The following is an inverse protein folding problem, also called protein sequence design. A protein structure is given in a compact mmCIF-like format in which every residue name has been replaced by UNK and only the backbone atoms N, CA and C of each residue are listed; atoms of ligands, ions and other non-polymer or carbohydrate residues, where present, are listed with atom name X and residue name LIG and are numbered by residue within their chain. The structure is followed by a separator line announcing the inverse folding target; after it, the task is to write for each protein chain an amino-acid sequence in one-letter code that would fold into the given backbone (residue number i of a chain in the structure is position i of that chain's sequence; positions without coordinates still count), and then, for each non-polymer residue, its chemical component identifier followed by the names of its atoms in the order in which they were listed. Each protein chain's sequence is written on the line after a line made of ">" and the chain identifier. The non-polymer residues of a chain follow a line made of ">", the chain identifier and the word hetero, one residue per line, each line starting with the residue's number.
data_IF_276399941957
#
_entry.id   IF_276399941957
#
_cell.length_a   1.000
_cell.length_b   1.000
_cell.length_c   1.000
_cell.angle_alpha   90.00
_cell.angle_beta   90.00
_cell.angle_gamma   90.00
#
_symmetry.space_group_name_H-M   'P 1'
#
loop_
_entity.id
_entity.type
_entity.pdbx_description
1 polymer ?
#
# COMPACT_ATOMS: atom_id res chain seq x y z
N UNK A 1 -46.79 -25.31 -76.24
CA UNK A 1 -47.43 -25.46 -75.05
C UNK A 1 -46.52 -25.09 -73.89
N UNK A 2 -47.34 -23.98 -73.16
CA UNK A 2 -46.41 -22.45 -72.38
C UNK A 2 -46.48 -23.42 -71.53
N UNK A 3 -45.44 -23.39 -70.69
CA UNK A 3 -44.76 -23.52 -69.36
C UNK A 3 -43.86 -22.79 -68.30
N UNK A 4 -44.93 -22.11 -67.82
CA UNK A 4 -44.29 -20.58 -66.88
C UNK A 4 -43.56 -21.07 -65.59
N UNK A 5 -42.33 -20.86 -65.41
CA UNK A 5 -41.69 -20.43 -64.50
C UNK A 5 -41.72 -19.66 -63.17
N UNK A 6 -42.34 -19.61 -62.11
CA UNK A 6 -42.08 -18.91 -61.18
C UNK A 6 -41.14 -19.04 -61.20
N UNK A 7 -40.59 -17.54 -60.51
CA UNK A 7 -39.37 -17.59 -60.05
C UNK A 7 -39.98 -17.34 -58.43
N UNK A 8 -39.74 -17.95 -57.20
CA UNK A 8 -40.09 -17.42 -56.05
C UNK A 8 -39.05 -16.42 -55.52
N UNK A 9 -39.05 -15.46 -55.16
CA UNK A 9 -38.27 -14.04 -54.11
C UNK A 9 -37.95 -14.47 -52.88
N UNK A 10 -36.92 -14.91 -52.57
CA UNK A 10 -36.74 -15.42 -50.97
C UNK A 10 -35.66 -13.77 -50.85
N UNK A 11 -36.93 -12.99 -50.26
CA UNK A 11 -35.81 -12.01 -49.28
C UNK A 11 -35.48 -12.30 -47.88
N UNK A 12 -33.86 -12.89 -48.01
CA UNK A 12 -33.38 -12.81 -46.57
C UNK A 12 -33.77 -11.04 -46.01
N UNK A 13 -34.39 -11.35 -45.11
CA UNK A 13 -34.40 -10.55 -43.46
C UNK A 13 -32.68 -10.36 -42.99
N UNK A 14 -31.69 -9.22 -43.12
CA UNK A 14 -30.72 -9.34 -42.26
C UNK A 14 -31.14 -8.56 -41.05
N UNK A 15 -31.63 -9.22 -39.94
CA UNK A 15 -31.95 -9.00 -38.59
C UNK A 15 -30.53 -8.31 -37.89
N UNK A 16 -30.12 -6.71 -38.17
CA UNK A 16 -28.74 -6.36 -37.40
C UNK A 16 -29.50 -6.40 -35.91
N UNK A 17 -29.04 -7.13 -35.35
CA UNK A 17 -28.90 -7.24 -33.83
C UNK A 17 -27.81 -6.01 -33.58
N UNK A 18 -28.62 -5.07 -33.18
CA UNK A 18 -27.81 -3.98 -32.75
C UNK A 18 -27.90 -4.57 -31.46
N UNK A 19 -26.02 -4.65 -30.98
CA UNK A 19 -25.49 -5.11 -29.74
C UNK A 19 -25.52 -3.89 -28.52
N UNK A 20 -26.30 -3.54 -28.77
CA UNK A 20 -26.44 -2.35 -27.72
C UNK A 20 -25.71 -3.24 -26.34
N UNK A 21 -24.03 -1.98 -26.09
CA UNK A 21 -23.68 -1.93 -24.90
C UNK A 21 -24.31 -1.69 -23.73
N UNK A 22 -25.09 -2.92 -22.96
CA UNK A 22 -25.76 -2.43 -21.68
C UNK A 22 -24.32 -2.11 -20.80
N UNK A 23 -24.12 -0.56 -21.01
CA UNK A 23 -23.37 0.10 -20.06
C UNK A 23 -23.94 -0.62 -19.02
N UNK A 24 -23.73 -0.84 -17.89
CA UNK A 24 -24.60 -0.84 -16.48
C UNK A 24 -24.66 0.33 -15.65
N UNK A 25 -25.68 0.67 -16.55
CA UNK A 25 -26.38 1.78 -15.17
C UNK A 25 -26.38 1.54 -14.31
N UNK A 26 -24.73 1.83 -13.76
CA UNK A 26 -24.37 1.82 -12.32
C UNK A 26 -25.48 2.42 -11.58
N UNK A 27 -26.95 2.20 -10.75
CA UNK A 27 -27.51 2.99 -9.85
C UNK A 27 -26.88 3.89 -9.74
N UNK A 28 -27.28 5.02 -9.93
CA UNK A 28 -27.47 6.54 -9.81
C UNK A 28 -27.09 7.30 -8.80
N UNK A 29 -26.52 6.45 -7.84
CA UNK A 29 -25.42 7.14 -6.71
C UNK A 29 -24.69 8.45 -7.24
N UNK A 30 -24.24 8.85 -7.03
CA UNK A 30 -23.70 10.16 -6.80
C UNK A 30 -23.51 10.77 -5.24
N UNK A 31 -21.85 11.47 -5.28
CA UNK A 31 -21.60 12.04 -3.70
C UNK A 31 -22.59 13.43 -3.94
N UNK A 32 -23.35 13.67 -3.33
CA UNK A 32 -23.92 14.79 -2.65
C UNK A 32 -22.96 15.97 -2.02
N UNK A 33 -21.51 15.52 -1.98
CA UNK A 33 -20.78 16.46 -1.62
C UNK A 33 -19.83 16.52 -1.93
N UNK A 34 -18.02 16.33 -1.30
CA UNK A 34 -17.35 16.13 -1.72
C UNK A 34 -16.66 14.67 -0.82
N UNK A 35 -15.91 13.94 -1.81
CA UNK A 35 -15.31 12.67 -0.38
C UNK A 35 -14.23 12.96 0.48
N UNK A 36 -13.96 12.46 1.69
CA UNK A 36 -13.14 12.89 2.13
C UNK A 36 -12.44 11.45 1.75
N UNK A 37 -11.05 11.40 1.50
CA UNK A 37 -9.86 10.56 1.52
C UNK A 37 -9.37 10.31 2.53
N UNK A 38 -9.38 9.36 3.63
CA UNK A 38 -8.45 9.62 5.08
C UNK A 38 -7.62 8.59 4.51
N UNK A 39 -6.24 9.55 4.41
CA UNK A 39 -4.85 8.58 4.28
C UNK A 39 -4.49 8.14 5.55
N UNK A 40 -3.92 6.69 5.93
CA UNK A 40 -3.22 6.52 7.22
C UNK A 40 -1.85 6.28 7.03
N UNK A 41 -1.08 7.35 6.15
CA UNK A 41 0.51 7.18 6.43
C UNK A 41 0.45 8.74 6.23
N UNK A 42 1.96 9.25 6.95
CA UNK A 42 2.32 10.44 6.79
C UNK A 42 2.59 10.87 4.86
N UNK A 43 2.64 12.23 4.92
CA UNK A 43 2.35 13.13 3.73
C UNK A 43 3.53 12.55 2.68
N UNK A 44 3.76 12.31 1.37
CA UNK A 44 5.32 12.29 0.44
C UNK A 44 5.70 11.04 0.69
N UNK A 45 4.64 9.50 1.75
CA UNK A 45 5.05 8.71 1.38
C UNK A 45 4.27 7.94 0.26
N UNK A 46 4.52 6.58 0.16
CA UNK A 46 3.73 5.71 -1.33
C UNK A 46 2.38 5.79 -0.74
N UNK A 47 1.69 5.14 -0.11
CA UNK A 47 0.22 5.75 0.41
C UNK A 47 0.10 6.80 -0.20
N UNK A 48 0.37 7.86 0.76
CA UNK A 48 -0.07 9.30 0.44
C UNK A 48 0.15 9.51 -0.93
N UNK A 49 1.51 9.65 -1.67
CA UNK A 49 1.41 9.52 -2.84
C UNK A 49 0.41 8.74 -4.27
N UNK A 50 0.06 7.51 -3.56
CA UNK A 50 -0.94 6.58 -4.28
C UNK A 50 -2.35 6.54 -4.27
N UNK A 51 -2.84 7.05 -2.85
CA UNK A 51 -3.98 7.86 -2.50
C UNK A 51 -4.33 9.46 -3.33
N UNK A 52 -3.56 10.06 -3.47
CA UNK A 52 -3.39 11.31 -4.20
C UNK A 52 -3.52 11.33 -5.86
N UNK A 53 -2.86 10.41 -6.21
CA UNK A 53 -3.19 9.71 -7.65
C UNK A 53 -4.57 9.09 -7.73
N UNK A 54 -4.81 8.34 -7.00
CA UNK A 54 -6.49 7.97 -7.00
C UNK A 54 -7.25 8.74 -6.90
N UNK A 55 -7.48 10.05 -6.45
CA UNK A 55 -8.16 11.18 -6.05
C UNK A 55 -8.50 12.09 -7.28
N UNK A 56 -7.11 12.18 -7.78
CA UNK A 56 -7.35 12.76 -9.23
C UNK A 56 -8.08 11.88 -9.80
N UNK A 57 -7.49 10.94 -10.38
CA UNK A 57 -8.04 9.93 -11.57
C UNK A 57 -9.53 10.13 -11.35
N UNK A 58 -10.10 10.03 -10.19
CA UNK A 58 -11.72 9.99 -9.65
C UNK A 58 -12.07 10.99 -10.09
N UNK A 59 -11.67 12.49 -9.86
CA UNK A 59 -12.43 13.59 -10.01
C UNK A 59 -12.18 13.87 -11.72
N UNK A 60 -11.28 13.21 -12.23
CA UNK A 60 -10.46 13.20 -13.79
C UNK A 60 -12.01 12.92 -14.50
N UNK A 61 -12.35 11.78 -13.64
CA UNK A 61 -13.19 10.67 -14.63
C UNK A 61 -14.83 10.83 -14.20
N UNK A 62 -14.86 11.69 -12.84
CA UNK A 62 -16.29 11.57 -12.46
C UNK A 62 -16.94 13.01 -12.32
N UNK A 63 -16.14 14.21 -12.39
CA UNK A 63 -15.97 15.45 -11.49
C UNK A 63 -16.04 15.72 -10.23
N UNK A 64 -16.25 14.68 -9.51
CA UNK A 64 -16.39 14.55 -8.26
C UNK A 64 -15.19 15.10 -7.10
N UNK A 65 -15.49 15.65 -6.41
CA UNK A 65 -14.84 16.37 -5.70
C UNK A 65 -13.76 15.20 -4.74
N UNK A 66 -12.66 14.96 -4.34
CA UNK A 66 -12.14 14.21 -3.63
C UNK A 66 -11.23 14.97 -3.06
N UNK A 67 -11.13 15.04 -1.46
CA UNK A 67 -9.87 15.54 -0.48
C UNK A 67 -9.31 15.05 -0.16
N UNK A 68 -8.27 14.26 0.12
CA UNK A 68 -6.91 14.06 0.79
C UNK A 68 -7.09 14.58 2.09
N UNK A 69 -7.27 13.74 3.15
CA UNK A 69 -6.96 14.18 4.26
C UNK A 69 -5.96 12.91 5.57
N UNK A 70 -4.75 13.59 5.96
CA UNK A 70 -3.84 12.55 6.82
C UNK A 70 -4.33 12.34 7.45
N UNK A 71 -4.51 11.10 8.50
CA UNK A 71 -5.46 10.55 9.77
C UNK A 71 -3.82 9.64 9.87
N UNK A 72 -2.98 9.67 10.60
CA UNK A 72 -1.67 8.96 10.74
C UNK A 72 -1.90 8.41 12.24
N UNK A 73 -0.96 7.20 12.30
CA UNK A 73 -0.93 6.67 14.09
C UNK A 73 -0.83 5.22 13.82
N UNK A 74 -0.37 4.05 14.95
CA UNK A 74 -1.27 2.97 15.12
C UNK A 74 -1.00 1.92 14.08
N UNK A 75 -0.17 2.47 12.99
CA UNK A 75 -0.15 1.34 11.64
C UNK A 75 -1.11 1.70 10.83
N UNK A 76 -2.05 2.84 10.86
CA UNK A 76 -3.41 2.51 10.06
C UNK A 76 -4.28 2.86 10.82
N UNK A 77 -4.31 2.32 12.06
CA UNK A 77 -5.63 1.92 13.09
C UNK A 77 -6.60 3.40 13.54
N UNK A 78 -5.74 4.37 13.61
CA UNK A 78 -6.40 5.71 13.48
C UNK A 78 -7.09 6.13 12.32
N UNK A 79 -6.91 6.14 11.31
CA UNK A 79 -7.82 6.59 10.34
C UNK A 79 -8.61 5.14 10.05
N UNK A 80 -8.52 4.33 10.37
CA UNK A 80 -9.88 3.20 10.63
C UNK A 80 -10.83 3.39 11.76
N UNK A 81 -10.43 4.30 12.87
CA UNK A 81 -11.39 5.11 14.16
C UNK A 81 -12.35 5.90 13.57
N UNK A 82 -11.16 7.15 12.46
CA UNK A 82 -11.95 8.37 11.97
C UNK A 82 -12.83 7.96 11.29
N UNK A 83 -12.73 6.93 10.01
CA UNK A 83 -13.47 6.23 9.36
C UNK A 83 -14.32 5.73 9.76
N UNK A 84 -14.74 5.34 10.56
CA UNK A 84 -16.10 4.32 11.29
C UNK A 84 -16.51 5.35 11.64
N UNK A 85 -16.51 6.52 12.36
CA UNK A 85 -17.34 7.46 13.16
C UNK A 85 -17.78 8.82 12.01
N UNK A 86 -17.13 8.59 10.66
CA UNK A 86 -17.68 9.10 9.34
C UNK A 86 -19.38 8.61 8.76
N UNK A 87 -20.02 9.11 8.22
CA UNK A 87 -21.68 8.97 7.35
C UNK A 87 -21.07 7.76 6.51
N UNK A 88 -22.02 6.54 6.68
CA UNK A 88 -21.65 5.20 6.25
C UNK A 88 -22.28 5.60 4.42
N UNK A 89 -22.02 6.67 3.80
CA UNK A 89 -23.10 7.14 2.68
C UNK A 89 -22.07 7.17 1.56
N UNK A 90 -21.11 6.73 1.65
CA UNK A 90 -19.70 6.81 0.23
C UNK A 90 -19.22 8.32 -0.12
N UNK A 91 -19.23 9.11 0.91
CA UNK A 91 -17.88 10.57 1.13
C UNK A 91 -17.54 10.28 2.30
N UNK A 92 -17.21 9.40 2.46
CA UNK A 92 -15.86 9.12 3.47
C UNK A 92 -15.45 7.79 2.84
N UNK A 93 -13.75 7.85 2.42
CA UNK A 93 -13.12 6.43 1.93
C UNK A 93 -11.98 7.10 2.49
N UNK A 94 -11.30 5.34 3.13
CA UNK A 94 -9.46 5.27 3.48
C UNK A 94 -8.91 4.70 2.42
N UNK A 95 -7.69 5.59 2.53
CA UNK A 95 -6.67 4.61 2.04
C UNK A 95 -5.45 3.65 2.91
N UNK A 96 -5.71 3.15 3.01
CA UNK A 96 -5.09 1.72 4.28
C UNK A 96 -4.09 0.96 3.59
N UNK A 97 -3.00 0.43 4.46
CA UNK A 97 -2.74 -1.50 4.56
C UNK A 97 -3.38 -2.28 5.16
N UNK A 98 -3.40 -3.08 4.61
CA UNK A 98 -4.14 -4.46 4.56
C UNK A 98 -4.15 -4.84 6.54
N UNK A 99 -3.05 -4.58 6.84
CA UNK A 99 -2.49 -4.63 8.33
C UNK A 99 -2.72 -4.34 8.72
N UNK A 100 -3.66 -2.59 8.71
CA UNK A 100 -4.53 -1.98 9.25
C UNK A 100 -6.00 -2.72 10.04
N UNK A 101 -6.41 -3.24 9.40
CA UNK A 101 -7.33 -3.99 10.00
C UNK A 101 -7.56 -5.30 10.06
N UNK A 102 -6.01 -6.35 9.99
CA UNK A 102 -5.81 -7.15 10.42
C UNK A 102 -5.19 -7.22 11.85
N UNK A 103 -3.77 -7.24 11.52
CA UNK A 103 -2.86 -7.11 12.97
C UNK A 103 -2.81 -5.87 13.71
N UNK A 104 -2.57 -4.95 12.99
CA UNK A 104 -2.48 -3.67 13.73
C UNK A 104 -3.44 -3.30 14.25
N UNK A 105 -4.83 -3.92 14.05
CA UNK A 105 -6.51 -3.68 15.22
C UNK A 105 -6.02 -4.08 16.13
N UNK A 106 -5.46 -5.27 15.67
CA UNK A 106 -5.58 -6.36 17.39
C UNK A 106 -4.52 -6.15 18.43
N UNK A 107 -3.23 -5.71 17.56
CA UNK A 107 -2.56 -5.25 18.52
C UNK A 107 -2.56 -3.52 19.38
N UNK A 108 -3.41 -2.86 18.79
CA UNK A 108 -3.62 -1.72 19.53
C UNK A 108 -5.05 -1.76 20.17
N UNK A 109 -5.00 -2.18 21.46
CA UNK A 109 -5.73 -2.34 22.47
C UNK A 109 -6.72 -1.24 22.70
N UNK A 110 -8.00 -1.24 22.62
CA UNK A 110 -8.89 -0.69 22.54
C UNK A 110 -9.63 0.50 21.81
N UNK A 111 -9.06 -0.12 20.52
CA UNK A 111 -9.40 0.67 19.25
C UNK A 111 -10.71 0.10 18.61
N UNK A 112 -11.55 -0.59 19.33
CA UNK A 112 -12.59 -1.44 19.19
C UNK A 112 -12.90 -1.17 17.35
N UNK A 113 -12.30 -1.89 17.25
CA UNK A 113 -12.73 -1.91 15.14
C UNK A 113 -12.66 -3.47 14.86
N UNK A 114 -13.24 -4.03 13.86
CA UNK A 114 -12.91 -5.41 13.40
C UNK A 114 -13.57 -4.89 11.77
N UNK A 115 -12.38 -5.72 10.87
CA UNK A 115 -12.90 -5.95 9.85
C UNK A 115 -14.37 -5.89 9.07
N UNK A 116 -15.28 -6.20 9.42
CA UNK A 116 -16.54 -6.41 9.31
C UNK A 116 -17.56 -4.68 9.45
N UNK A 117 -16.40 -3.74 10.31
CA UNK A 117 -17.17 -2.35 10.34
C UNK A 117 -16.90 -1.53 8.81
N UNK A 118 -16.14 -2.25 8.33
CA UNK A 118 -16.11 -1.48 6.77
C UNK A 118 -16.35 -1.98 5.60
N UNK A 119 -16.62 -1.76 4.66
CA UNK A 119 -16.52 -2.22 3.14
C UNK A 119 -15.71 -1.83 2.47
N UNK A 120 -14.52 -3.08 1.78
CA UNK A 120 -13.67 -3.09 1.19
C UNK A 120 -14.06 -2.72 0.06
N UNK A 121 -13.17 -1.70 -0.87
CA UNK A 121 -13.54 -1.12 -2.10
C UNK A 121 -12.57 -1.95 -2.89
N UNK A 122 -11.35 -1.88 -2.94
CA UNK A 122 -10.76 -2.69 -3.73
C UNK A 122 -9.21 -2.53 -3.24
N UNK A 123 -8.36 -3.41 -3.83
CA UNK A 123 -6.70 -3.45 -3.50
C UNK A 123 -5.88 -2.75 -4.87
N UNK A 124 -4.99 -1.54 -4.74
CA UNK A 124 -4.47 -0.90 -5.36
C UNK A 124 -3.16 -1.30 -5.53
N UNK A 125 -2.50 -1.99 -5.02
CA UNK A 125 -1.00 -2.01 -5.52
C UNK A 125 -0.39 -3.22 -3.51
N UNK A 126 0.42 -4.16 -4.16
CA UNK A 126 1.53 -4.77 -2.50
C UNK A 126 2.65 -3.71 -2.76
N UNK A 127 2.85 -3.57 -1.49
CA UNK A 127 4.14 -3.28 -1.08
C UNK A 127 5.53 -4.03 -1.73
N UNK A 128 6.46 -2.99 -1.93
CA UNK A 128 7.95 -3.45 -2.03
C UNK A 128 8.95 -3.24 -0.69
N UNK A 129 8.97 -4.01 -0.05
CA UNK A 129 8.94 -4.06 1.65
C UNK A 129 10.45 -4.55 1.76
N UNK A 130 11.68 -3.59 1.63
CA UNK A 130 12.42 -3.97 1.86
C UNK A 130 13.61 -3.55 3.58
N UNK A 131 14.55 -4.25 4.05
CA UNK A 131 15.48 -4.20 4.81
C UNK A 131 16.18 -3.21 4.69
N UNK A 132 16.80 -1.72 4.58
CA UNK A 132 17.57 -0.46 4.50
C UNK A 132 18.03 -0.31 5.04
N UNK A 133 19.39 0.13 4.75
CA UNK A 133 20.35 0.71 5.64
C UNK A 133 21.18 1.55 4.82
N UNK A 134 21.52 2.92 4.74
CA UNK A 134 22.65 4.13 4.43
C UNK A 134 24.02 3.16 3.72
N UNK A 135 24.12 3.59 2.75
CA UNK A 135 25.01 2.77 2.12
C UNK A 135 26.30 2.84 2.67
N UNK A 136 26.60 4.17 3.38
CA UNK A 136 27.72 4.33 3.80
C UNK A 136 28.18 3.97 5.07
N UNK A 137 27.62 2.83 5.90
CA UNK A 137 27.74 2.01 6.47
C UNK A 137 28.47 0.80 6.39
N UNK A 138 28.63 0.67 4.76
CA UNK A 138 29.79 -0.66 4.78
C UNK A 138 28.91 -1.86 4.68
N UNK A 139 27.71 -1.97 5.23
CA UNK A 139 26.86 -3.14 4.77
C UNK A 139 26.86 -3.24 3.72
N UNK A 140 26.99 -4.68 2.36
CA UNK A 140 27.10 -5.19 1.49
C UNK A 140 25.67 -6.07 1.54
N UNK A 141 25.80 -6.69 2.46
CA UNK A 141 24.66 -7.84 2.91
C UNK A 141 23.37 -7.65 3.89
N UNK A 142 22.50 -8.31 4.15
CA UNK A 142 21.70 -8.49 5.29
C UNK A 142 22.75 -9.18 6.65
N UNK A 143 23.39 -10.13 6.13
CA UNK A 143 24.54 -10.90 6.73
C UNK A 143 25.41 -9.63 7.86
N UNK A 144 25.86 -8.87 6.82
CA UNK A 144 26.89 -7.69 7.27
C UNK A 144 26.17 -7.13 8.39
N UNK A 145 25.11 -6.60 8.44
CA UNK A 145 24.04 -6.27 9.43
C UNK A 145 23.76 -6.66 10.51
N UNK A 146 23.54 -8.02 10.54
CA UNK A 146 23.64 -9.04 11.37
C UNK A 146 24.91 -9.16 12.34
N UNK A 147 25.81 -9.52 11.62
CA UNK A 147 27.34 -8.86 12.24
C UNK A 147 27.41 -7.85 12.94
N UNK A 148 27.39 -6.89 12.48
CA UNK A 148 27.47 -5.28 13.27
C UNK A 148 26.28 -5.18 14.46
N UNK A 149 25.03 -5.87 14.40
CA UNK A 149 24.46 -5.98 15.68
C UNK A 149 24.79 -6.97 16.73
N UNK A 150 25.62 -7.48 16.41
CA UNK A 150 26.47 -8.67 17.42
C UNK A 150 27.36 -7.51 18.06
N UNK A 151 27.91 -7.19 17.33
CA UNK A 151 29.14 -5.99 18.43
C UNK A 151 28.52 -5.09 18.84
N UNK A 152 27.18 -4.62 18.46
CA UNK A 152 26.57 -2.91 19.46
C UNK A 152 24.90 -2.78 18.83
N UNK A 153 24.55 -2.76 20.00
CA UNK A 153 23.24 -2.09 19.50
C UNK A 153 23.07 -1.28 18.09
N UNK A 154 21.71 -2.16 17.51
CA UNK A 154 21.14 -1.25 16.11
C UNK A 154 20.20 -0.72 16.44
N UNK A 155 19.47 0.76 16.13
CA UNK A 155 18.21 1.45 15.70
C UNK A 155 17.87 0.88 14.36
N UNK A 156 16.91 0.10 14.86
CA UNK A 156 16.00 -0.49 13.79
C UNK A 156 14.53 0.88 13.64
N UNK A 157 14.28 0.77 11.97
CA UNK A 157 13.29 2.14 12.63
C UNK A 157 11.59 1.36 11.71
N UNK A 158 10.66 1.21 12.23
CA UNK A 158 9.52 0.43 11.77
C UNK A 158 8.34 1.84 11.76
N UNK A 159 7.26 1.19 10.95
CA UNK A 159 6.38 2.54 11.11
C UNK A 159 4.74 1.85 11.22
N UNK A 160 5.32 0.36 11.94
CA UNK A 160 3.70 -0.27 12.36
C UNK A 160 4.08 -1.35 13.35
N UNK A 161 2.75 -1.37 14.59
CA UNK A 161 3.04 -2.68 15.15
C UNK A 161 3.61 -3.95 14.86
N UNK A 162 2.96 -4.95 13.58
CA UNK A 162 3.40 -5.74 12.85
C UNK A 162 5.15 -5.57 12.20
N UNK A 163 5.43 -4.40 12.09
CA UNK A 163 6.41 -4.30 11.17
C UNK A 163 8.08 -4.04 12.99
N UNK A 164 7.38 -3.69 14.23
CA UNK A 164 7.99 -3.91 15.36
C UNK A 164 8.29 -5.41 15.75
N UNK A 165 7.47 -5.89 15.57
CA UNK A 165 6.86 -7.39 16.24
C UNK A 165 7.93 -8.12 15.20
N UNK A 166 7.87 -7.51 14.13
CA UNK A 166 8.86 -8.73 12.80
C UNK A 166 10.21 -8.04 13.12
N UNK A 167 10.60 -6.97 13.62
CA UNK A 167 12.21 -6.87 13.95
C UNK A 167 12.13 -7.12 15.01
N UNK A 168 11.73 -7.42 15.76
CA UNK A 168 11.77 -8.45 17.45
C UNK A 168 12.03 -9.86 17.03
N UNK A 169 11.43 -10.36 16.22
CA UNK A 169 11.29 -11.79 15.74
C UNK A 169 12.71 -11.94 15.24
N UNK A 170 12.52 -11.25 13.78
CA UNK A 170 14.33 -10.88 13.71
C UNK A 170 14.98 -11.19 14.19
N UNK A 171 15.77 -10.33 15.76
CA UNK A 171 16.81 -10.26 16.09
C UNK A 171 16.48 -11.43 16.92
N UNK A 172 15.71 -12.08 17.41
CA UNK A 172 15.51 -13.61 18.03
C UNK A 172 15.81 -14.35 17.70
N UNK A 173 15.48 -14.25 16.15
CA UNK A 173 15.55 -15.36 15.36
C UNK A 173 17.38 -15.32 14.95
N UNK A 174 18.04 -13.93 14.82
CA UNK A 174 19.29 -14.12 14.43
C UNK A 174 20.13 -14.04 15.76
N UNK A 175 19.28 -14.07 16.74
CA UNK A 175 20.61 -14.19 18.39
C UNK A 175 21.21 -12.53 18.55
N UNK A 176 20.34 -11.49 18.32
CA UNK A 176 20.79 -10.15 18.87
C UNK A 176 19.24 -9.42 18.95
N UNK A 177 19.56 -8.34 19.58
CA UNK A 177 18.79 -7.14 20.02
C UNK A 177 18.51 -5.89 19.52
N UNK A 178 17.48 -5.52 18.58
CA UNK A 178 17.78 -4.20 18.31
C UNK A 178 16.57 -3.14 18.92
N UNK A 179 17.34 -1.68 18.94
CA UNK A 179 16.49 -1.00 19.34
C UNK A 179 15.20 -0.36 18.94
N UNK A 180 14.36 -0.57 19.10
CA UNK A 180 13.10 -0.52 17.84
C UNK A 180 12.10 0.80 17.97
N UNK A 181 12.64 2.09 16.99
CA UNK A 181 11.93 3.42 16.87
C UNK A 181 10.73 3.38 16.09
N UNK A 182 9.56 3.33 16.70
CA UNK A 182 8.64 3.18 15.54
C UNK A 182 8.36 4.53 15.20
N UNK A 183 8.14 5.11 14.55
CA UNK A 183 7.74 5.98 13.47
C UNK A 183 6.23 6.04 12.80
N UNK A 184 5.55 7.17 12.39
CA UNK A 184 4.47 7.66 11.81
C UNK A 184 4.38 7.26 9.96
N UNK A 185 5.31 6.26 9.50
CA UNK A 185 5.42 5.64 8.05
C UNK A 185 6.47 6.39 7.61
N UNK A 186 6.91 5.71 6.33
CA UNK A 186 8.11 5.39 5.54
C UNK A 186 8.56 5.93 5.37
N UNK A 187 8.05 7.45 4.95
CA UNK A 187 9.39 8.85 5.01
C UNK A 187 9.38 8.78 6.60
N UNK A 188 9.35 9.10 7.38
CA UNK A 188 9.81 8.74 8.78
C UNK A 188 10.75 8.06 8.84
N UNK A 189 11.04 6.92 8.74
CA UNK A 189 11.55 5.85 8.56
C UNK A 189 12.78 6.02 7.58
N UNK A 190 12.75 6.91 6.16
CA UNK A 190 13.70 6.80 5.64
C UNK A 190 14.64 8.56 6.13
N UNK A 191 13.83 9.18 6.32
CA UNK A 191 14.54 10.56 6.66
C UNK A 191 15.07 10.15 8.13
N UNK A 192 15.16 9.22 8.95
CA UNK A 192 15.61 8.71 10.24
C UNK A 192 16.48 8.10 9.83
N UNK A 193 16.75 7.09 9.08
CA UNK A 193 17.97 6.49 8.17
C UNK A 193 18.85 7.56 7.98
N UNK A 194 18.45 8.33 7.04
CA UNK A 194 19.57 9.25 6.48
C UNK A 194 20.36 9.99 6.87
N UNK A 195 19.46 10.62 8.15
CA UNK A 195 19.88 11.63 9.04
C UNK A 195 20.73 10.55 10.11
N UNK A 196 20.68 9.51 10.34
CA UNK A 196 21.47 8.29 11.15
C UNK A 196 21.31 8.47 12.63
N UNK A 197 19.83 8.61 12.65
CA UNK A 197 18.91 8.47 13.36
C UNK A 197 18.51 6.94 14.00
N UNK A 198 18.29 6.37 12.95
CA UNK A 198 18.20 4.82 12.98
C UNK A 198 19.22 4.66 11.84
N UNK A 199 19.51 2.86 12.40
CA UNK A 199 20.65 2.41 11.28
C UNK A 199 20.07 2.02 10.42
N UNK A 200 18.82 1.05 9.99
CA UNK A 200 18.39 0.61 9.19
C UNK A 200 17.02 0.53 9.89
N UNK A 201 16.03 0.38 8.79
CA UNK A 201 14.70 0.11 8.58
C UNK A 201 13.63 -0.42 7.37
N UNK A 202 12.79 -1.17 7.90
CA UNK A 202 11.76 -1.41 6.98
C UNK A 202 11.11 -0.13 6.03
N UNK A 203 11.43 -0.57 4.91
CA UNK A 203 10.80 0.74 3.87
C UNK A 203 9.93 -0.22 2.59
N UNK A 204 8.77 0.52 2.31
CA UNK A 204 8.37 0.19 1.38
C UNK A 204 7.97 0.73 -0.13
N UNK A 205 8.79 0.84 -1.08
CA UNK A 205 9.32 1.47 -2.22
C UNK A 205 9.68 2.68 -2.04
N UNK A 206 9.58 3.85 -0.91
CA UNK A 206 10.10 5.04 -0.74
C UNK A 206 11.63 5.41 -0.94
N UNK A 207 12.58 4.44 -0.73
CA UNK A 207 13.63 4.16 -0.68
C UNK A 207 13.76 4.08 -2.19
N UNK A 208 13.47 3.80 -3.76
CA UNK A 208 13.89 3.79 -4.88
C UNK A 208 14.84 4.50 -5.19
N UNK A 209 14.68 5.49 -5.12
CA UNK A 209 15.45 7.07 -5.49
C UNK A 209 16.82 7.21 -4.57
N UNK A 210 17.14 6.56 -3.35
CA UNK A 210 18.26 6.49 -2.60
C UNK A 210 18.95 5.17 -2.94
N UNK A 211 18.38 3.82 -3.22
CA UNK A 211 18.98 3.16 -3.65
C UNK A 211 19.48 3.81 -4.83
N UNK A 212 18.99 4.25 -5.97
CA UNK A 212 19.37 4.10 -7.77
C UNK A 212 20.72 5.14 -7.82
N UNK A 213 20.42 6.22 -6.77
CA UNK A 213 21.22 6.83 -6.45
C UNK A 213 22.98 6.88 -5.87
N UNK A 214 22.60 5.37 -5.35
CA UNK A 214 23.93 4.80 -4.39
C UNK A 214 23.56 5.35 -2.70
N UNK A 215 22.64 6.19 -2.29
CA UNK A 215 22.68 7.33 -0.80
C UNK A 215 22.13 5.87 -0.15
N UNK A 216 21.42 4.69 -0.73
CA UNK A 216 20.97 3.85 0.02
C UNK A 216 21.25 2.35 -0.16
N UNK A 217 20.97 1.39 0.61
CA UNK A 217 20.80 -0.45 0.32
C UNK A 217 20.13 -1.32 0.41
N UNK A 218 19.40 -1.81 0.19
CA UNK A 218 18.28 -2.55 0.45
C UNK A 218 19.35 -3.71 0.49
N UNK A 219 19.34 -4.34 1.97
CA UNK A 219 19.71 -5.35 2.17
C UNK A 219 19.18 -6.82 2.00
N UNK A 220 18.31 -6.64 2.23
CA UNK A 220 16.89 -7.66 2.40
C UNK A 220 15.84 -7.54 1.81
N UNK A 221 14.86 -7.97 1.44
CA UNK A 221 13.23 -8.14 0.98
C UNK A 221 12.72 -8.75 2.35
N UNK A 222 11.75 -8.10 2.85
CA UNK A 222 11.19 -7.93 3.88
C UNK A 222 9.46 -9.11 3.27
N UNK A 223 9.81 -9.68 1.87
CA UNK A 223 8.72 -10.19 1.38
C UNK A 223 9.58 -12.04 1.18
N UNK A 224 8.45 -13.18 0.48
CA UNK A 224 8.77 -14.13 -0.03
C UNK A 224 9.42 -14.19 -1.41
N UNK A 225 9.38 -12.82 -2.26
CA UNK A 225 10.00 -12.49 -2.74
C UNK A 225 11.07 -11.54 -3.31
N UNK A 226 12.11 -11.30 -4.18
CA UNK A 226 13.19 -10.45 -4.67
C UNK A 226 12.41 -9.01 -4.22
N UNK A 227 13.39 -8.33 -4.15
CA UNK A 227 12.39 -6.66 -4.49
C UNK A 227 12.80 -6.81 -6.36
N UNK A 228 11.74 -5.98 -6.94
CA UNK A 228 12.01 -5.55 -8.11
C UNK A 228 12.82 -4.71 -8.19
N UNK A 229 13.38 -3.84 -7.68
CA UNK A 229 14.21 -2.82 -7.41
C UNK A 229 16.08 -3.49 -7.42
N UNK A 230 16.08 -4.18 -6.36
CA UNK A 230 17.06 -5.07 -6.19
C UNK A 230 17.11 -6.31 -6.11
N UNK A 231 16.60 -6.99 -7.33
CA UNK A 231 16.50 -8.31 -7.30
C UNK A 231 17.77 -9.65 -7.07
N UNK A 232 18.49 -9.12 -7.10
CA UNK A 232 19.83 -9.77 -6.52
C UNK A 232 19.63 -9.69 -5.06
N UNK A 233 18.98 -8.37 -4.47
CA UNK A 233 18.96 -8.44 -2.74
C UNK A 233 18.48 -9.79 -2.49
N UNK A 234 18.58 -10.59 -1.17
CA UNK A 234 17.86 -11.79 -0.41
C UNK A 234 16.90 -11.48 0.07
N UNK A 235 16.13 -12.52 -0.04
CA UNK A 235 14.83 -12.43 0.96
C UNK A 235 15.32 -12.77 2.45
N UNK A 236 14.51 -12.30 3.49
CA UNK A 236 14.88 -12.66 5.08
C UNK A 236 14.45 -13.99 5.53
N UNK A 237 13.98 -14.59 4.28
CA UNK A 237 13.96 -16.17 5.04
C UNK A 237 15.28 -17.00 4.29
N UNK A 238 15.96 -16.54 3.52
CA UNK A 238 17.27 -16.76 2.75
C UNK A 238 17.98 -16.95 4.10
#
# INVERSE_FOLDING_TARGET
>A
MKTLFKAAATAAVLSVASVTSVWADGHGWKPEGPIKMIIAFAAGGGADTQARLIAEDIQAATGWEVIPEQVTGKGGVNALVALRDMPADGTAIAMVVTESLGYNAAAAQGAGIAPSDFTGLTTTAGFQMGVVAKADKGWSSFGDMIAAAKEGELRFGTMSPKLSDLAFLLGEAQGVEFNIVQVRGGRAVMDGVQAGDMDVGFMAGIQRKGVASGDLINLASALSDPLVQTPDAPTIED
#
